data_IF_578682208626
#
_entry.id   IF_578682208626
#
_cell.length_a   1.000
_cell.length_b   1.000
_cell.length_c   1.000
_cell.angle_alpha   90.00
_cell.angle_beta   90.00
_cell.angle_gamma   90.00
#
_symmetry.space_group_name_H-M   'P 1'
#
loop_
_entity.id
_entity.type
_entity.pdbx_description
1 polymer ?
#
# COMPACT_ATOMS: atom_id res chain seq x y z
N UNK A 1 12.76 29.64 -2.57
CA UNK A 1 13.81 28.56 -1.71
C UNK A 1 14.22 27.37 -3.04
N UNK A 2 15.74 28.09 -2.74
CA UNK A 2 16.53 26.96 -3.94
C UNK A 2 16.16 25.63 -3.83
N UNK A 3 15.18 24.78 -4.90
CA UNK A 3 15.28 23.78 -5.37
C UNK A 3 17.06 22.83 -5.74
N UNK A 4 17.96 22.97 -4.99
CA UNK A 4 19.00 21.89 -5.61
C UNK A 4 18.38 20.61 -6.11
N UNK A 5 17.90 20.77 -7.29
CA UNK A 5 17.38 19.31 -8.06
C UNK A 5 18.89 18.76 -8.38
N UNK A 6 19.19 17.41 -8.15
CA UNK A 6 19.59 16.66 -8.60
C UNK A 6 19.36 15.73 -9.25
N UNK A 7 18.96 16.34 -10.81
CA UNK A 7 18.13 15.42 -11.27
C UNK A 7 18.94 14.17 -12.36
N UNK A 8 18.96 12.95 -11.53
CA UNK A 8 20.00 11.72 -12.52
C UNK A 8 19.15 11.75 -13.25
N UNK A 9 19.06 11.94 -14.60
CA UNK A 9 18.87 11.74 -16.16
C UNK A 9 19.24 10.47 -16.13
N UNK A 10 18.70 8.99 -16.23
CA UNK A 10 19.01 7.48 -17.02
C UNK A 10 18.62 7.76 -18.30
N UNK A 11 19.74 8.03 -18.99
CA UNK A 11 20.09 7.93 -20.31
C UNK A 11 20.12 6.68 -20.49
N UNK A 12 19.45 5.24 -20.66
CA UNK A 12 20.07 3.67 -21.10
C UNK A 12 19.46 3.66 -22.35
N UNK A 13 20.53 2.84 -22.95
CA UNK A 13 20.76 2.26 -24.53
C UNK A 13 20.27 1.02 -24.42
N UNK A 14 19.76 0.64 -25.20
CA UNK A 14 18.62 -0.75 -25.52
C UNK A 14 19.92 -2.13 -25.75
N UNK A 15 19.81 -2.48 -24.95
CA UNK A 15 20.45 -3.99 -24.88
C UNK A 15 20.59 -4.54 -23.27
N UNK A 16 19.83 -6.08 -23.34
CA UNK A 16 19.43 -6.97 -22.21
C UNK A 16 18.80 -6.31 -21.05
N UNK A 17 17.29 -7.58 -20.86
CA UNK A 17 17.22 -7.88 -19.19
C UNK A 17 18.00 -6.80 -18.13
N UNK A 18 18.53 -5.78 -18.17
CA UNK A 18 19.54 -5.42 -17.29
C UNK A 18 18.37 -4.57 -16.72
N UNK A 19 18.59 -5.30 -15.08
CA UNK A 19 18.07 -4.62 -14.10
C UNK A 19 18.85 -2.92 -13.54
N UNK A 20 18.25 -1.83 -13.77
CA UNK A 20 18.75 -0.75 -13.33
C UNK A 20 18.94 -0.43 -12.16
N UNK A 21 19.92 -0.08 -11.31
CA UNK A 21 19.60 -0.10 -9.71
C UNK A 21 20.14 1.38 -9.34
N UNK A 22 19.45 2.44 -8.57
CA UNK A 22 19.93 3.66 -8.36
C UNK A 22 19.93 3.76 -6.96
N UNK A 23 20.92 3.63 -5.80
CA UNK A 23 21.08 4.02 -5.11
C UNK A 23 21.25 5.14 -3.62
N UNK A 24 20.21 5.57 -3.12
CA UNK A 24 20.16 6.67 -2.22
C UNK A 24 20.67 6.71 -0.96
N UNK A 25 21.04 7.74 -0.47
CA UNK A 25 21.21 7.58 1.67
C UNK A 25 19.99 7.56 1.98
N UNK A 26 19.97 7.02 3.18
CA UNK A 26 18.82 6.62 4.10
C UNK A 26 18.67 7.76 4.99
N UNK A 27 19.38 8.55 4.88
CA UNK A 27 19.51 9.95 6.36
C UNK A 27 18.49 10.75 5.93
N UNK A 28 17.63 11.01 6.71
CA UNK A 28 15.79 11.83 6.61
C UNK A 28 15.46 11.49 5.92
N UNK A 29 15.30 10.37 5.62
CA UNK A 29 14.25 9.67 4.60
C UNK A 29 13.23 9.77 5.37
N UNK A 30 12.08 9.81 4.93
CA UNK A 30 10.78 9.66 5.59
C UNK A 30 9.36 9.31 4.83
N UNK A 31 9.24 9.48 3.67
CA UNK A 31 8.21 9.11 2.54
C UNK A 31 8.98 8.67 1.43
N UNK A 32 8.51 7.34 0.96
CA UNK A 32 8.53 6.84 -0.45
C UNK A 32 7.41 6.92 -1.46
N UNK A 33 7.38 7.85 -2.24
CA UNK A 33 6.14 7.47 -3.36
C UNK A 33 6.61 7.07 -4.62
N UNK A 34 5.18 6.24 -5.35
CA UNK A 34 5.91 5.43 -6.29
C UNK A 34 4.21 5.64 -7.26
N UNK A 35 4.70 5.87 -8.26
CA UNK A 35 3.68 5.61 -9.12
C UNK A 35 4.16 5.02 -10.65
N UNK A 36 3.34 3.93 -10.42
CA UNK A 36 3.55 2.71 -11.73
C UNK A 36 2.13 2.65 -12.29
N UNK A 37 2.46 2.42 -14.29
CA UNK A 37 1.36 2.46 -14.63
C UNK A 37 0.88 0.72 -14.25
N UNK A 38 2.13 -0.32 -15.08
CA UNK A 38 1.68 -1.92 -15.20
C UNK A 38 2.90 -2.41 -14.18
N UNK A 39 2.89 -3.59 -13.81
CA UNK A 39 3.98 -4.51 -13.27
C UNK A 39 4.05 -4.90 -11.34
N UNK A 40 4.95 -5.16 -11.04
CA UNK A 40 4.79 -5.50 -9.43
C UNK A 40 5.73 -4.24 -8.61
N UNK A 41 5.61 -3.83 -7.73
CA UNK A 41 6.38 -3.07 -6.38
C UNK A 41 6.36 -3.89 -5.51
N UNK A 42 7.69 -3.87 -5.20
CA UNK A 42 8.42 -4.52 -3.82
C UNK A 42 9.04 -3.56 -3.44
N UNK A 43 8.49 -3.54 -1.98
CA UNK A 43 9.14 -2.65 -0.88
C UNK A 43 9.44 -3.67 -0.06
N UNK A 44 10.84 -3.08 0.29
CA UNK A 44 11.60 -3.91 1.72
C UNK A 44 12.37 -3.19 2.20
N UNK A 45 11.64 -2.92 3.55
CA UNK A 45 12.55 -2.14 4.61
C UNK A 45 14.06 -2.96 5.22
N UNK A 46 14.84 -1.77 5.02
CA UNK A 46 16.66 -2.21 5.17
C UNK A 46 17.37 -1.72 6.20
N UNK A 47 17.80 -2.21 6.97
CA UNK A 47 18.90 -1.38 8.09
C UNK A 47 20.06 -1.01 7.78
N UNK A 48 20.35 -0.23 7.23
CA UNK A 48 21.60 0.70 6.47
C UNK A 48 21.47 1.85 5.96
N UNK A 49 22.53 2.58 5.58
CA UNK A 49 22.46 3.93 5.35
C UNK A 49 21.95 4.33 3.56
N UNK A 50 21.95 2.95 3.22
CA UNK A 50 21.38 2.37 1.53
C UNK A 50 20.22 2.70 1.66
N UNK A 51 19.09 3.33 0.31
CA UNK A 51 18.39 2.96 -0.42
C UNK A 51 18.12 2.46 -1.31
N UNK A 52 17.96 1.81 -2.47
CA UNK A 52 17.76 1.65 -3.75
C UNK A 52 16.65 0.95 -4.37
N UNK A 53 16.40 2.04 -5.82
CA UNK A 53 15.02 1.95 -6.36
C UNK A 53 15.86 0.57 -7.66
N UNK A 54 15.58 -0.53 -7.53
CA UNK A 54 15.83 -1.30 -8.87
C UNK A 54 14.77 -1.87 -10.22
N UNK A 55 14.94 -1.31 -11.25
CA UNK A 55 14.25 -1.30 -12.25
C UNK A 55 14.32 -2.51 -13.59
N UNK A 56 13.22 -2.74 -13.35
CA UNK A 56 13.03 -4.13 -14.38
C UNK A 56 12.53 -4.19 -15.54
N UNK A 57 12.80 -3.56 -16.88
CA UNK A 57 12.20 -2.80 -17.62
C UNK A 57 11.46 -4.31 -18.16
N UNK A 58 10.23 -4.91 -18.58
CA UNK A 58 9.56 -5.79 -19.04
C UNK A 58 9.46 -5.77 -20.25
N UNK A 59 8.60 -4.36 -20.35
CA UNK A 59 8.34 -3.60 -21.93
C UNK A 59 8.29 -1.95 -21.72
N UNK A 60 9.18 -1.64 -22.19
CA UNK A 60 9.68 -0.36 -22.67
C UNK A 60 9.51 0.86 -23.78
N UNK A 61 8.42 0.57 -24.56
CA UNK A 61 8.67 1.24 -25.75
C UNK A 61 9.36 2.70 -25.42
N UNK A 62 9.72 3.46 -26.37
CA UNK A 62 10.33 5.32 -26.02
C UNK A 62 9.25 6.23 -25.78
N UNK A 63 8.14 5.63 -25.48
CA UNK A 63 7.14 6.70 -24.84
C UNK A 63 6.60 6.55 -23.47
N UNK A 64 7.34 5.72 -23.41
CA UNK A 64 7.81 5.09 -21.89
C UNK A 64 9.06 5.57 -20.96
N UNK A 65 9.00 6.30 -19.87
CA UNK A 65 10.17 6.83 -18.95
C UNK A 65 9.69 6.37 -17.49
N UNK A 66 10.91 6.06 -17.10
CA UNK A 66 10.92 5.97 -15.71
C UNK A 66 12.17 7.24 -14.74
N UNK A 67 11.66 7.64 -13.73
CA UNK A 67 12.45 8.56 -13.33
C UNK A 67 12.29 7.84 -11.80
N UNK A 68 13.71 8.53 -11.33
CA UNK A 68 13.68 8.06 -9.69
C UNK A 68 14.57 9.12 -9.15
N UNK A 69 14.09 10.05 -8.49
CA UNK A 69 14.58 11.50 -7.47
C UNK A 69 14.14 11.08 -6.25
N UNK A 70 15.53 11.70 -5.10
CA UNK A 70 15.35 11.77 -4.05
C UNK A 70 15.88 13.48 -3.59
N UNK A 71 14.64 13.78 -2.86
CA UNK A 71 14.44 14.82 -1.51
C UNK A 71 15.80 15.25 -0.57
N UNK A 72 15.56 15.79 0.39
CA UNK A 72 15.91 15.72 1.55
C UNK A 72 14.90 14.38 2.52
N UNK A 73 14.11 14.50 2.29
CA UNK A 73 12.91 13.74 3.36
C UNK A 73 12.04 12.67 2.54
N UNK A 74 12.44 12.38 1.16
CA UNK A 74 11.27 11.48 -0.04
C UNK A 74 12.38 11.03 -1.36
N UNK A 75 11.84 9.68 -1.38
CA UNK A 75 12.45 9.07 -2.55
C UNK A 75 10.99 9.12 -3.09
N UNK A 76 10.70 9.88 -4.78
CA UNK A 76 9.92 9.76 -5.90
C UNK A 76 10.49 8.86 -7.12
N UNK A 77 9.59 7.75 -7.21
CA UNK A 77 9.83 6.40 -8.01
C UNK A 77 8.48 6.72 -8.79
N UNK A 78 8.46 7.44 -10.24
CA UNK A 78 7.36 7.81 -11.19
C UNK A 78 7.59 7.11 -12.52
N UNK A 79 6.98 6.10 -13.15
CA UNK A 79 6.92 5.32 -14.18
C UNK A 79 6.03 6.27 -15.49
N UNK A 80 6.45 7.02 -16.38
CA UNK A 80 5.38 8.21 -17.16
C UNK A 80 5.63 7.28 -18.56
N UNK A 81 3.94 7.75 -18.94
CA UNK A 81 4.12 6.70 -20.46
C UNK A 81 3.00 8.26 -21.04
N UNK A 82 3.33 8.13 -22.60
CA UNK A 82 2.92 8.93 -23.27
C UNK A 82 1.79 8.34 -24.14
N UNK A 83 0.75 8.88 -23.88
CA UNK A 83 -0.50 7.75 -24.90
C UNK A 83 -1.31 6.89 -23.94
N UNK A 84 -1.14 6.02 -24.75
CA UNK A 84 -1.89 4.51 -24.53
C UNK A 84 -0.62 3.40 -24.28
N UNK A 85 0.80 3.70 -24.54
CA UNK A 85 1.93 3.61 -24.23
C UNK A 85 1.55 2.19 -23.48
N UNK A 86 2.53 0.70 -23.48
CA UNK A 86 2.25 -0.20 -22.41
C UNK A 86 3.41 -0.74 -21.92
N UNK A 87 3.22 0.00 -20.62
CA UNK A 87 4.59 0.34 -20.12
C UNK A 87 4.70 -0.64 -18.82
N UNK A 88 5.59 -1.98 -18.57
CA UNK A 88 5.21 -2.59 -17.77
C UNK A 88 6.93 -2.67 -17.40
N UNK A 89 6.89 -2.18 -15.70
CA UNK A 89 7.69 -1.58 -15.36
C UNK A 89 7.63 -2.53 -13.67
N UNK A 90 9.26 -3.86 -13.20
CA UNK A 90 8.89 -3.72 -12.51
C UNK A 90 10.16 -3.04 -11.02
N UNK A 91 8.99 -2.62 -9.84
CA UNK A 91 10.29 -2.04 -9.59
C UNK A 91 10.57 -3.09 -7.81
N UNK A 92 11.93 -2.87 -7.52
CA UNK A 92 12.03 -3.39 -6.33
C UNK A 92 12.73 -2.52 -5.85
N UNK A 93 12.50 -1.76 -4.50
CA UNK A 93 12.49 -0.70 -3.64
C UNK A 93 12.68 -1.42 -2.14
N UNK A 94 14.70 -0.69 -1.60
CA UNK A 94 14.35 -0.86 -0.59
C UNK A 94 14.64 0.48 -0.14
N UNK A 95 14.23 0.49 1.54
CA UNK A 95 13.54 1.94 2.33
C UNK A 95 14.70 1.42 3.62
N UNK A 96 14.32 2.51 4.48
CA UNK A 96 14.55 2.50 5.29
C UNK A 96 13.47 2.07 6.36
N UNK A 97 13.14 1.75 7.46
CA UNK A 97 12.17 1.54 8.52
C UNK A 97 11.21 2.00 8.69
N UNK A 98 11.66 3.49 9.09
CA UNK A 98 10.97 4.41 9.34
C UNK A 98 10.46 5.47 8.25
N UNK A 99 9.34 4.63 7.23
CA UNK A 99 8.98 5.73 6.22
C UNK A 99 7.63 5.54 5.82
N UNK A 100 6.76 6.58 5.38
CA UNK A 100 5.54 6.92 5.04
C UNK A 100 5.63 6.18 3.39
N UNK A 101 4.38 5.52 3.06
CA UNK A 101 4.44 5.10 1.78
C UNK A 101 3.20 5.29 1.05
N UNK A 102 3.03 6.30 -0.08
CA UNK A 102 2.49 6.60 -0.52
C UNK A 102 2.67 6.09 -2.07
N UNK A 103 1.60 4.99 -2.94
CA UNK A 103 1.61 4.21 -3.82
C UNK A 103 1.14 3.87 -4.67
N UNK A 104 0.34 4.48 -5.83
CA UNK A 104 -0.10 4.43 -7.22
C UNK A 104 0.05 3.25 -8.05
N UNK A 105 -0.89 2.39 -7.87
CA UNK A 105 -0.40 1.33 -9.62
C UNK A 105 -1.61 0.87 -10.01
N UNK A 106 -1.55 1.76 -11.23
CA UNK A 106 -2.93 1.19 -12.16
C UNK A 106 -2.88 -0.45 -12.44
N UNK A 107 -1.90 -0.85 -13.24
CA UNK A 107 -2.47 -2.78 -12.72
C UNK A 107 -1.08 -4.16 -12.29
N UNK A 108 -1.59 -4.33 -11.36
CA UNK A 108 -0.32 -5.24 -10.78
C UNK A 108 -0.31 -5.67 -9.42
N UNK A 109 0.67 -5.84 -9.05
CA UNK A 109 0.88 -6.41 -7.21
C UNK A 109 1.77 -4.94 -6.40
N UNK A 110 1.28 -4.96 -5.41
CA UNK A 110 2.00 -4.44 -4.51
C UNK A 110 2.35 -5.37 -3.23
N UNK A 111 3.88 -5.23 -3.13
CA UNK A 111 4.42 -6.55 -1.79
C UNK A 111 4.90 -5.45 -1.02
N UNK A 112 4.92 -4.50 0.36
CA UNK A 112 5.56 -4.11 1.37
C UNK A 112 5.96 -4.64 2.41
N UNK A 113 7.48 -5.21 3.08
CA UNK A 113 7.79 -5.90 4.28
C UNK A 113 8.40 -4.97 5.22
N UNK A 114 7.84 -4.90 6.43
CA UNK A 114 8.89 -4.06 7.72
C UNK A 114 8.90 -2.58 7.60
N UNK A 115 7.89 -2.32 6.49
CA UNK A 115 8.12 -0.29 6.68
C UNK A 115 7.34 -0.33 7.86
N UNK A 116 7.47 1.11 8.40
CA UNK A 116 6.60 1.51 9.74
C UNK A 116 6.10 2.77 9.37
N UNK A 117 4.97 3.43 9.67
CA UNK A 117 4.44 4.44 9.50
C UNK A 117 2.81 4.71 8.74
N UNK A 118 2.89 5.57 8.07
CA UNK A 118 1.50 5.87 7.22
C UNK A 118 1.65 4.85 5.85
N UNK A 119 0.67 4.36 5.67
CA UNK A 119 0.35 3.59 4.58
C UNK A 119 -0.65 4.26 3.62
N UNK A 120 -0.70 4.58 2.49
CA UNK A 120 -1.80 5.13 1.40
C UNK A 120 -1.66 4.45 -0.07
N UNK A 121 -2.13 3.82 -0.34
CA UNK A 121 -2.34 3.22 -1.86
C UNK A 121 -3.78 3.52 -2.32
N UNK A 122 -3.31 3.52 -3.91
CA UNK A 122 -4.70 3.48 -4.87
C UNK A 122 -3.86 2.43 -5.62
N UNK A 123 -4.84 1.47 -6.15
CA UNK A 123 -4.60 0.76 -7.29
C UNK A 123 -5.76 0.60 -8.18
N UNK A 124 -5.77 0.44 -9.51
CA UNK A 124 -6.85 0.12 -10.25
C UNK A 124 -6.89 -1.16 -10.21
N UNK A 125 -6.20 -1.99 -10.30
CA UNK A 125 -6.50 -3.84 -10.84
C UNK A 125 -5.12 -4.62 -10.16
N UNK A 126 -5.42 -5.72 -9.23
CA UNK A 126 -4.46 -6.70 -8.83
C UNK A 126 -4.47 -7.04 -7.61
N UNK A 127 -3.63 -6.79 -6.85
CA UNK A 127 -3.32 -7.00 -5.31
C UNK A 127 -2.20 -6.56 -4.79
N UNK A 128 -2.76 -6.64 -3.53
CA UNK A 128 -1.59 -5.21 -2.38
C UNK A 128 -1.15 -6.56 -0.87
N UNK A 129 -0.33 -7.15 -0.79
CA UNK A 129 0.16 -7.44 0.57
C UNK A 129 1.13 -6.54 1.04
N UNK A 130 0.89 -5.85 2.29
CA UNK A 130 1.50 -4.89 3.30
C UNK A 130 1.80 -5.66 4.36
N UNK A 131 2.69 -6.32 4.58
CA UNK A 131 3.82 -6.24 6.30
C UNK A 131 4.38 -5.28 6.72
N UNK A 132 3.99 -4.42 7.90
CA UNK A 132 4.66 -3.44 8.74
C UNK A 132 4.10 -3.27 10.10
N UNK A 133 4.29 -1.70 10.22
CA UNK A 133 4.13 -1.26 11.87
C UNK A 133 3.27 -0.11 11.14
N UNK A 134 1.75 -0.01 10.97
CA UNK A 134 0.74 0.77 9.86
C UNK A 134 -0.08 2.04 11.08
N UNK A 135 0.35 3.42 11.31
CA UNK A 135 -0.13 4.06 12.20
C UNK A 135 -0.85 4.97 11.48
N UNK A 136 -1.31 4.45 10.23
CA UNK A 136 -2.88 4.82 9.48
C UNK A 136 -2.63 4.07 8.16
N UNK A 137 -3.90 3.78 7.47
CA UNK A 137 -4.06 2.76 6.70
C UNK A 137 -5.11 3.36 5.50
N UNK A 138 -4.60 3.78 4.58
CA UNK A 138 -5.53 4.34 3.64
C UNK A 138 -5.78 4.00 2.44
N UNK A 139 -6.63 3.39 1.72
CA UNK A 139 -6.57 2.16 0.82
C UNK A 139 -7.84 2.50 -0.39
N UNK A 140 -7.69 2.15 -1.56
CA UNK A 140 -8.79 2.03 -2.70
C UNK A 140 -8.30 1.27 -3.76
N UNK A 141 -9.10 0.20 -4.25
CA UNK A 141 -8.48 -0.40 -4.95
C UNK A 141 -9.95 -0.45 -6.06
N UNK A 142 -10.20 -0.70 -7.26
CA UNK A 142 -11.02 -1.01 -8.27
C UNK A 142 -11.71 -2.52 -8.10
N UNK A 143 -10.42 -2.92 -8.60
CA UNK A 143 -10.53 -4.93 -8.38
C UNK A 143 -9.67 -5.46 -8.32
N UNK A 144 -9.42 -6.23 -6.92
CA UNK A 144 -8.13 -6.36 -6.41
C UNK A 144 -8.44 -6.96 -4.90
N UNK A 145 -7.23 -7.99 -4.26
CA UNK A 145 -7.54 -8.53 -3.14
C UNK A 145 -6.39 -7.36 -2.38
N UNK A 146 -6.79 -7.27 -1.00
CA UNK A 146 -6.33 -6.42 -0.12
C UNK A 146 -5.55 -7.00 1.07
N UNK A 147 -4.49 -7.18 1.24
CA UNK A 147 -4.12 -8.00 2.65
C UNK A 147 -2.77 -6.55 3.26
N UNK A 148 -3.37 -6.49 4.18
CA UNK A 148 -2.64 -5.77 5.51
C UNK A 148 -2.53 -5.90 7.01
N UNK A 149 -1.65 -6.35 6.91
CA UNK A 149 -0.71 -7.15 8.53
C UNK A 149 0.14 -5.75 9.12
N UNK A 150 -0.24 -5.84 10.52
CA UNK A 150 0.75 -5.06 11.15
C UNK A 150 -0.10 -3.46 11.48
N UNK A 151 -1.05 -3.27 11.28
CA UNK A 151 -1.90 -1.81 11.64
C UNK A 151 -2.50 -1.69 12.80
N UNK A 152 -1.58 -0.40 13.67
CA UNK A 152 -1.64 -0.24 14.88
C UNK A 152 -2.24 1.24 15.01
N UNK A 153 -3.00 2.10 13.99
CA UNK A 153 -3.41 3.00 14.43
C UNK A 153 -5.16 2.82 13.43
N UNK A 154 -6.08 4.34 12.73
CA UNK A 154 -6.62 4.23 11.95
C UNK A 154 -6.31 3.22 10.47
N UNK A 155 -7.78 2.74 10.19
CA UNK A 155 -7.61 2.39 8.85
C UNK A 155 -8.65 2.98 7.90
N UNK A 156 -8.79 3.14 6.48
CA UNK A 156 -10.15 3.23 6.08
C UNK A 156 -9.47 2.58 4.44
N UNK A 157 -10.44 1.69 4.46
CA UNK A 157 -9.97 0.58 3.08
C UNK A 157 -10.97 0.85 1.94
N UNK A 158 -11.19 0.67 1.02
CA UNK A 158 -12.47 0.39 -0.28
C UNK A 158 -11.83 -0.62 -1.06
N UNK A 159 -12.50 -1.11 -1.51
CA UNK A 159 -12.36 -2.25 -3.05
C UNK A 159 -13.55 -2.04 -3.60
N UNK A 160 -13.96 -2.14 -4.62
CA UNK A 160 -15.13 -2.31 -5.71
C UNK A 160 -14.96 -3.76 -5.80
N UNK A 161 -14.19 -4.52 -6.11
CA UNK A 161 -14.02 -5.84 -6.42
C UNK A 161 -12.71 -6.58 -5.57
N UNK A 162 -13.15 -7.89 -5.15
CA UNK A 162 -12.07 -8.66 -4.43
C UNK A 162 -12.23 -8.51 -2.78
N UNK A 163 -10.67 -9.44 -2.26
CA UNK A 163 -11.16 -9.84 -0.88
C UNK A 163 -10.01 -8.38 0.26
N UNK A 164 -10.98 -7.89 1.04
CA UNK A 164 -10.12 -7.34 2.11
C UNK A 164 -9.71 -7.99 3.26
N UNK A 165 -8.35 -8.01 3.87
CA UNK A 165 -8.04 -8.94 4.82
C UNK A 165 -7.61 -8.04 5.71
N UNK A 166 -7.85 -7.07 6.68
CA UNK A 166 -7.31 -6.27 7.68
C UNK A 166 -6.94 -7.16 8.89
N UNK A 167 -5.40 -6.75 9.45
CA UNK A 167 -5.12 -7.66 10.59
C UNK A 167 -4.54 -6.66 11.41
N UNK A 168 -5.05 -6.24 12.76
CA UNK A 168 -4.19 -5.16 13.35
C UNK A 168 -3.65 -5.80 14.21
N UNK A 169 -2.27 -5.65 14.43
CA UNK A 169 -1.37 -5.98 15.69
C UNK A 169 -1.65 -5.32 16.89
N UNK A 170 -2.08 -3.80 17.27
CA UNK A 170 -2.64 -3.94 18.40
C UNK A 170 -4.06 -2.85 18.22
N UNK A 171 -4.80 -2.72 19.09
CA UNK A 171 -6.21 -1.76 18.65
C UNK A 171 -5.49 -0.71 19.54
N UNK A 172 -5.53 0.55 18.71
CA UNK A 172 -5.34 1.72 19.19
C UNK A 172 -6.43 2.09 20.51
N UNK A 173 -6.35 2.72 21.42
CA UNK A 173 -7.31 3.49 22.36
C UNK A 173 -8.60 3.99 21.60
N UNK A 174 -8.06 5.07 20.62
CA UNK A 174 -9.23 5.29 19.93
C UNK A 174 -8.80 5.57 18.36
N UNK A 175 -9.66 5.65 17.45
CA UNK A 175 -9.19 5.61 15.93
C UNK A 175 -10.53 4.93 15.23
N UNK A 176 -10.71 4.87 13.81
CA UNK A 176 -11.73 4.34 13.34
C UNK A 176 -11.07 2.72 12.55
N UNK A 177 -11.64 1.68 12.24
CA UNK A 177 -11.07 1.35 11.12
C UNK A 177 -13.03 1.10 10.17
N UNK A 178 -12.24 1.49 8.79
CA UNK A 178 -13.47 1.70 8.32
C UNK A 178 -13.13 1.32 6.74
N UNK A 179 -13.93 -0.35 6.53
CA UNK A 179 -13.91 -0.98 5.13
C UNK A 179 -15.08 -1.08 4.66
N UNK A 180 -15.00 -0.91 3.11
CA UNK A 180 -16.21 -1.25 1.96
C UNK A 180 -15.31 -1.63 1.14
N UNK A 181 -16.65 -2.75 1.26
CA UNK A 181 -16.59 -3.99 -0.33
C UNK A 181 -17.71 -3.72 -0.82
N UNK A 182 -17.94 -3.53 -2.20
CA UNK A 182 -18.97 -3.63 -3.00
C UNK A 182 -19.26 -4.94 -3.14
N UNK A 183 -18.08 -6.15 -3.41
CA UNK A 183 -18.10 -7.36 -3.59
C UNK A 183 -17.11 -8.11 -3.35
N UNK A 184 -17.16 -8.87 -2.78
CA UNK A 184 -15.90 -10.11 -2.06
C UNK A 184 -16.23 -10.14 -0.80
N UNK A 185 -15.14 -11.08 0.02
CA UNK A 185 -15.25 -11.23 1.10
C UNK A 185 -14.40 -10.51 2.28
N UNK A 186 -14.79 -9.71 3.23
CA UNK A 186 -13.82 -8.68 3.88
C UNK A 186 -13.32 -9.54 5.47
N UNK A 187 -12.42 -9.52 5.73
CA UNK A 187 -12.24 -9.79 7.21
C UNK A 187 -11.16 -9.18 8.07
N UNK A 188 -12.06 -8.55 9.57
CA UNK A 188 -11.06 -7.60 9.81
C UNK A 188 -10.70 -8.36 11.53
N UNK A 189 -9.45 -8.53 11.88
CA UNK A 189 -8.57 -9.68 12.44
C UNK A 189 -8.12 -8.65 13.60
N UNK A 190 -8.74 -8.50 14.87
CA UNK A 190 -8.48 -7.83 16.01
C UNK A 190 -7.74 -8.61 17.27
N UNK A 191 -7.11 -8.14 17.93
CA UNK A 191 -6.65 -8.80 19.15
C UNK A 191 -7.48 -9.53 20.53
N UNK A 192 -7.37 -10.54 20.68
CA UNK A 192 -8.81 -10.93 21.79
C UNK A 192 -8.79 -9.83 22.75
N UNK A 193 -10.43 -9.92 23.09
CA UNK A 193 -10.43 -9.10 24.28
C UNK A 193 -10.99 -7.67 23.69
N UNK A 194 -10.13 -7.08 22.47
CA UNK A 194 -10.74 -6.06 21.80
C UNK A 194 -12.13 -5.25 22.69
N UNK A 195 -12.16 -4.32 22.49
CA UNK A 195 -13.60 -3.21 22.42
C UNK A 195 -13.64 -2.32 21.42
N UNK A 196 -14.52 -2.47 21.09
CA UNK A 196 -14.84 -1.70 19.65
C UNK A 196 -16.78 -0.95 19.77
N UNK A 197 -16.80 -0.48 18.76
CA UNK A 197 -17.66 0.50 18.61
C UNK A 197 -18.28 -0.02 17.51
N UNK A 198 -18.95 -1.30 17.47
CA UNK A 198 -19.47 -2.24 15.84
C UNK A 198 -20.36 -1.51 14.98
N UNK A 199 -20.50 -0.98 13.96
CA UNK A 199 -21.59 -0.87 12.99
C UNK A 199 -21.05 -1.72 11.68
N UNK A 200 -21.95 -2.82 11.70
CA UNK A 200 -21.53 -3.89 10.64
C UNK A 200 -22.70 -3.95 9.61
N UNK A 201 -22.83 -3.88 8.26
CA UNK A 201 -23.34 -3.92 7.17
C UNK A 201 -23.14 -4.67 5.91
N UNK A 202 -23.93 -5.76 5.80
CA UNK A 202 -23.82 -6.21 4.30
C UNK A 202 -25.65 -6.36 3.76
N UNK A 203 -25.21 -5.83 2.38
CA UNK A 203 -26.52 -5.92 1.27
C UNK A 203 -27.10 -7.67 1.34
N UNK A 204 -25.99 -8.15 1.15
CA UNK A 204 -26.41 -9.83 0.71
C UNK A 204 -24.54 -10.89 1.62
N UNK A 205 -25.47 -11.71 1.96
CA UNK A 205 -23.71 -12.33 2.85
C UNK A 205 -23.75 -12.88 3.82
N UNK A 206 -22.94 -13.49 4.31
CA UNK A 206 -23.28 -13.67 6.20
C UNK A 206 -22.37 -12.38 7.07
N UNK A 207 -22.61 -12.56 8.11
CA UNK A 207 -22.01 -11.29 9.08
C UNK A 207 -21.48 -12.19 10.30
N UNK A 208 -20.37 -12.26 10.59
CA UNK A 208 -19.71 -12.76 11.52
C UNK A 208 -19.05 -11.88 12.61
N UNK A 209 -19.50 -11.36 13.98
CA UNK A 209 -18.88 -10.52 14.77
C UNK A 209 -18.47 -11.18 16.16
N UNK A 210 -16.80 -11.43 16.82
CA UNK A 210 -16.99 -11.95 17.71
C UNK A 210 -16.29 -10.87 18.74
N UNK A 211 -16.52 -9.73 18.58
CA UNK A 211 -16.51 -8.83 19.67
C UNK A 211 -17.88 -8.29 20.24
N UNK A 212 -18.83 -8.58 19.80
CA UNK A 212 -20.36 -7.72 19.75
C UNK A 212 -20.02 -6.18 19.32
N UNK A 213 -20.85 -5.39 20.27
CA UNK A 213 -20.33 -4.14 20.18
C UNK A 213 -20.78 -3.43 22.01
N UNK A 214 -19.70 -2.18 21.85
CA UNK A 214 -19.66 -1.97 23.07
C UNK A 214 -19.79 -0.14 22.79
N UNK A 215 -20.50 0.66 23.29
CA UNK A 215 -21.42 2.14 22.62
C UNK A 215 -19.96 2.98 23.24
N UNK A 216 -19.32 2.70 24.33
CA UNK A 216 -18.37 3.24 25.46
C UNK A 216 -17.26 3.15 25.03
N UNK A 217 -16.54 2.24 23.58
CA UNK A 217 -15.64 2.25 23.27
C UNK A 217 -15.06 2.91 22.20
N UNK A 218 -13.82 3.57 22.52
CA UNK A 218 -13.20 5.37 21.40
C UNK A 218 -12.88 4.77 20.27
N UNK A 219 -12.75 3.06 19.91
CA UNK A 219 -12.33 2.79 18.19
C UNK A 219 -13.46 2.47 18.14
N UNK A 220 -13.68 2.87 16.79
CA UNK A 220 -15.07 2.69 15.94
C UNK A 220 -14.53 1.58 15.20
N UNK A 221 -15.54 0.83 14.26
CA UNK A 221 -15.43 -0.08 13.36
C UNK A 221 -16.86 -0.33 12.31
N UNK A 222 -16.98 0.45 11.29
CA UNK A 222 -17.20 0.68 10.28
C UNK A 222 -16.99 0.01 9.23
N UNK A 223 -17.60 -1.15 9.19
CA UNK A 223 -17.59 -2.65 7.97
C UNK A 223 -18.78 -2.07 7.31
N UNK A 224 -18.94 -2.42 5.97
CA UNK A 224 -19.90 -2.51 4.90
C UNK A 224 -19.66 -3.09 3.54
N UNK A 225 -20.41 -4.20 3.46
CA UNK A 225 -20.37 -5.41 2.28
C UNK A 225 -21.59 -5.22 1.27
N UNK A 226 -21.19 -4.94 -0.23
CA UNK A 226 -22.41 -4.73 -1.12
C UNK A 226 -23.21 -6.71 -1.23
N UNK A 227 -21.85 -7.61 -1.99
CA UNK A 227 -22.06 -8.34 -1.77
C UNK A 227 -21.19 -9.60 -1.18
N UNK A 228 -21.11 -10.38 -0.35
CA UNK A 228 -20.51 -11.05 -0.02
C UNK A 228 -20.49 -11.10 1.60
N UNK A 229 -19.23 -12.14 2.32
CA UNK A 229 -19.52 -12.23 3.77
C UNK A 229 -18.37 -11.14 4.41
N UNK A 230 -18.79 -11.10 5.46
CA UNK A 230 -18.15 -9.89 6.11
C UNK A 230 -17.52 -10.70 7.84
N UNK A 231 -16.73 -10.87 7.60
CA UNK A 231 -15.89 -11.48 9.67
C UNK A 231 -15.22 -10.45 9.98
N UNK A 232 -15.79 -9.95 11.20
CA UNK A 232 -14.62 -9.45 12.52
C UNK A 232 -14.30 -10.47 13.57
N UNK A 233 -13.33 -11.20 13.28
CA UNK A 233 -12.22 -12.25 14.03
C UNK A 233 -11.30 -12.03 15.17
N UNK A 234 -11.27 -12.93 16.29
CA UNK A 234 -10.07 -12.56 16.87
C UNK A 234 -8.94 -13.35 16.52
N UNK A 235 -7.67 -12.83 16.78
CA UNK A 235 -6.49 -13.91 16.30
C UNK A 235 -5.64 -14.63 17.70
#
# INVERSE_FOLDING_TARGET
MYKTILIATLLTSSAAMAADTQEFDTNGIKKLSVENYNGEVTITAVEGAKASVTVTKNSMPDKCQVESERSRSSIEVEVNRKGKADCVVNLDIKVPKLVALDLEVGTGKITTKGTQGELDFKMGAGSIMADGNFTEVKGKTGAGNIEVKGITGSSKVKTGSGNISLMYSSLPEKGEAKFKNASGHSTLLLPKGSQINAKIMAATGKMENEFGSNKDAKFSVEAKAGSGDLKVKSY
#
